data_IF_159795107859
#
_entry.id   IF_159795107859
#
_cell.length_a   1.000
_cell.length_b   1.000
_cell.length_c   1.000
_cell.angle_alpha   90.00
_cell.angle_beta   90.00
_cell.angle_gamma   90.00
#
_symmetry.space_group_name_H-M   'P 1'
#
loop_
_entity.id
_entity.type
_entity.pdbx_description
1 polymer ?
2 non-polymer ?
3 water ?
#
# COMPACT_ATOMS: atom_id res chain seq x y z
N UNK A 1 -1.41 4.49 -16.42
CA UNK A 1 -1.53 4.94 -15.04
C UNK A 1 -2.85 5.68 -14.75
N UNK A 2 -3.43 6.30 -15.79
CA UNK A 2 -4.65 7.09 -15.63
C UNK A 2 -5.88 6.42 -15.02
N UNK A 3 -6.07 5.12 -15.14
CA UNK A 3 -7.28 4.57 -14.56
C UNK A 3 -7.20 4.31 -13.06
N UNK A 4 -6.01 4.55 -12.49
CA UNK A 4 -5.73 4.38 -11.08
C UNK A 4 -6.13 5.62 -10.26
N UNK A 5 -6.16 6.79 -10.93
CA UNK A 5 -6.45 8.13 -10.37
C UNK A 5 -7.83 8.29 -9.70
N UNK A 6 -7.89 9.03 -8.56
CA UNK A 6 -9.14 9.31 -7.81
C UNK A 6 -9.18 8.85 -6.34
N UNK A 7 -10.39 8.97 -5.72
CA UNK A 7 -10.73 8.60 -4.34
C UNK A 7 -11.36 7.18 -4.24
N UNK A 8 -10.81 6.33 -3.37
CA UNK A 8 -11.27 4.96 -3.17
C UNK A 8 -11.40 4.68 -1.68
N UNK A 9 -12.42 3.90 -1.27
CA UNK A 9 -12.66 3.52 0.13
C UNK A 9 -12.61 1.98 0.32
N UNK A 10 -12.09 1.49 1.48
CA UNK A 10 -11.95 0.04 1.79
C UNK A 10 -13.28 -0.67 1.94
N UNK A 11 -13.51 -1.78 1.22
CA UNK A 11 -14.78 -2.51 1.35
C UNK A 11 -14.66 -3.94 1.89
N UNK A 12 -13.46 -4.58 1.78
CA UNK A 12 -13.21 -5.95 2.27
C UNK A 12 -11.71 -6.22 2.58
N UNK A 13 -11.39 -6.93 3.68
CA UNK A 13 -9.99 -7.25 4.02
C UNK A 13 -9.79 -8.72 4.43
N UNK A 14 -8.72 -9.36 3.92
CA UNK A 14 -8.43 -10.75 4.25
C UNK A 14 -6.96 -11.04 4.62
N UNK A 15 -6.76 -11.58 5.83
CA UNK A 15 -5.42 -11.92 6.31
C UNK A 15 -4.46 -10.78 6.68
N UNK A 16 -4.97 -9.58 7.04
CA UNK A 16 -4.15 -8.42 7.43
C UNK A 16 -3.36 -8.72 8.70
N UNK A 17 -4.01 -9.43 9.62
CA UNK A 17 -3.35 -9.80 10.84
C UNK A 17 -2.09 -10.65 10.60
N UNK A 18 -2.12 -11.63 9.71
CA UNK A 18 -0.89 -12.38 9.50
C UNK A 18 0.23 -11.54 8.88
N UNK A 19 -0.13 -10.59 8.04
CA UNK A 19 0.88 -9.77 7.41
C UNK A 19 1.60 -8.91 8.41
N UNK A 20 0.78 -8.21 9.21
CA UNK A 20 1.27 -7.33 10.26
C UNK A 20 2.19 -8.14 11.16
N UNK A 21 1.73 -9.33 11.51
CA UNK A 21 2.52 -10.18 12.37
C UNK A 21 3.89 -10.57 11.84
N UNK A 22 3.91 -10.90 10.56
CA UNK A 22 5.13 -11.28 9.91
C UNK A 22 6.18 -10.17 9.88
N UNK A 23 5.70 -8.90 9.80
CA UNK A 23 6.54 -7.70 9.79
C UNK A 23 7.02 -7.31 11.19
N UNK A 24 6.36 -7.79 12.24
CA UNK A 24 6.81 -7.46 13.60
C UNK A 24 6.01 -6.38 14.36
N UNK A 25 4.83 -6.06 13.87
CA UNK A 25 3.95 -5.08 14.51
C UNK A 25 3.38 -5.68 15.80
N UNK A 26 3.17 -4.86 16.84
CA UNK A 26 2.67 -5.36 18.12
C UNK A 26 1.16 -5.53 18.20
N UNK A 27 0.74 -6.42 19.11
CA UNK A 27 -0.66 -6.76 19.30
C UNK A 27 -1.57 -5.56 19.50
N UNK A 28 -1.10 -4.58 20.23
CA UNK A 28 -1.93 -3.42 20.50
C UNK A 28 -2.25 -2.61 19.26
N UNK A 29 -1.25 -2.52 18.35
CA UNK A 29 -1.42 -1.82 17.09
C UNK A 29 -2.33 -2.63 16.17
N UNK A 30 -2.13 -3.96 16.20
CA UNK A 30 -2.94 -4.87 15.40
C UNK A 30 -4.43 -4.74 15.71
N UNK A 31 -4.77 -4.60 17.00
CA UNK A 31 -6.16 -4.44 17.40
C UNK A 31 -6.80 -3.29 16.63
N UNK A 32 -6.17 -2.14 16.82
CA UNK A 32 -6.55 -0.86 16.27
C UNK A 32 -6.61 -0.83 14.72
N UNK A 33 -5.59 -1.29 14.02
CA UNK A 33 -5.63 -1.32 12.55
C UNK A 33 -6.66 -2.28 11.93
N UNK A 34 -7.28 -3.16 12.72
CA UNK A 34 -8.22 -4.13 12.17
C UNK A 34 -9.67 -3.67 12.10
N UNK A 35 -9.98 -2.63 12.85
CA UNK A 35 -11.33 -2.08 12.90
C UNK A 35 -11.41 -0.86 11.96
N UNK A 36 -10.25 -0.38 11.51
CA UNK A 36 -10.11 0.82 10.66
C UNK A 36 -10.34 0.62 9.15
N UNK A 37 -11.09 1.53 8.50
CA UNK A 37 -11.32 1.44 7.04
C UNK A 37 -10.81 2.70 6.35
N UNK A 38 -9.57 2.70 5.85
CA UNK A 38 -8.98 3.90 5.26
C UNK A 38 -9.56 4.42 3.94
N UNK A 39 -9.07 5.64 3.60
CA UNK A 39 -9.30 6.36 2.34
C UNK A 39 -7.95 6.53 1.66
N UNK A 40 -7.93 6.15 0.38
CA UNK A 40 -6.76 6.25 -0.47
C UNK A 40 -7.05 7.21 -1.62
N UNK A 41 -6.15 8.20 -1.85
CA UNK A 41 -6.24 9.21 -2.93
C UNK A 41 -5.01 9.20 -3.85
N UNK A 42 -5.21 8.93 -5.15
CA UNK A 42 -4.10 8.89 -6.11
C UNK A 42 -4.20 10.06 -7.08
N UNK A 43 -3.16 10.89 -7.12
CA UNK A 43 -3.16 12.07 -8.00
C UNK A 43 -1.94 12.13 -8.91
N UNK A 44 -2.02 13.00 -9.91
CA UNK A 44 -0.90 13.17 -10.84
C UNK A 44 -0.69 14.63 -11.29
N UNK A 45 0.58 14.99 -11.53
CA UNK A 45 1.04 16.32 -11.98
C UNK A 45 2.27 16.11 -12.81
N UNK A 46 2.11 16.09 -14.12
CA UNK A 46 3.27 15.85 -14.96
C UNK A 46 3.69 14.41 -14.80
N UNK A 47 4.98 14.19 -14.50
CA UNK A 47 5.47 12.85 -14.30
C UNK A 47 5.63 12.51 -12.83
N UNK A 48 4.99 13.27 -11.95
CA UNK A 48 5.08 12.99 -10.52
C UNK A 48 3.77 12.41 -10.02
N UNK A 49 3.80 11.24 -9.35
CA UNK A 49 2.58 10.67 -8.79
C UNK A 49 2.58 10.95 -7.29
N UNK A 50 1.41 11.24 -6.71
CA UNK A 50 1.25 11.44 -5.26
C UNK A 50 0.26 10.41 -4.69
N UNK A 51 0.63 9.77 -3.56
CA UNK A 51 -0.18 8.74 -2.89
C UNK A 51 -0.53 9.06 -1.42
N UNK A 52 -1.80 9.39 -1.14
CA UNK A 52 -2.29 9.70 0.21
C UNK A 52 -3.13 8.53 0.79
N UNK A 53 -3.01 8.19 2.09
CA UNK A 53 -3.69 7.10 2.83
C UNK A 53 -4.18 7.79 4.10
N UNK A 54 -5.50 7.97 4.22
CA UNK A 54 -6.09 8.66 5.35
C UNK A 54 -6.96 7.78 6.25
N UNK A 55 -6.80 7.91 7.56
CA UNK A 55 -7.64 7.18 8.50
C UNK A 55 -7.71 7.87 9.87
N UNK A 56 -8.61 7.38 10.72
CA UNK A 56 -8.80 7.94 12.05
C UNK A 56 -7.72 7.48 13.03
N UNK A 57 -6.78 6.74 12.48
CA UNK A 57 -5.68 6.20 13.24
C UNK A 57 -4.32 6.76 12.79
N UNK A 58 -3.91 6.48 11.54
CA UNK A 58 -2.63 6.96 11.00
C UNK A 58 -2.79 7.58 9.62
N UNK A 59 -1.92 8.53 9.29
CA UNK A 59 -1.93 9.15 7.97
C UNK A 59 -0.55 9.14 7.30
N UNK A 60 -0.52 8.86 6.00
CA UNK A 60 0.74 8.81 5.25
C UNK A 60 0.60 9.51 3.89
N UNK A 61 1.75 9.95 3.34
CA UNK A 61 1.82 10.64 2.05
C UNK A 61 3.22 10.51 1.43
N UNK A 62 3.27 10.14 0.13
CA UNK A 62 4.52 9.98 -0.62
C UNK A 62 4.33 10.55 -2.02
N UNK A 63 5.43 11.01 -2.62
CA UNK A 63 5.44 11.55 -3.97
C UNK A 63 6.63 10.91 -4.68
N UNK A 64 6.50 10.44 -5.95
CA UNK A 64 7.65 9.81 -6.66
C UNK A 64 7.49 9.86 -8.19
N UNK A 65 8.51 9.35 -8.88
CA UNK A 65 8.58 9.15 -10.33
C UNK A 65 8.79 7.65 -10.54
N UNK A 66 8.00 7.06 -11.44
CA UNK A 66 8.05 5.64 -11.78
C UNK A 66 9.49 5.25 -12.19
N UNK A 67 10.03 4.11 -11.71
CA UNK A 67 11.37 3.61 -12.09
C UNK A 67 12.59 4.26 -11.43
N UNK A 68 12.36 5.25 -10.53
CA UNK A 68 13.41 5.96 -9.77
C UNK A 68 13.33 5.62 -8.28
N UNK A 69 14.44 5.14 -7.68
CA UNK A 69 14.49 4.74 -6.25
C UNK A 69 14.35 5.92 -5.31
N UNK A 70 13.57 5.78 -4.24
CA UNK A 70 13.40 6.88 -3.29
C UNK A 70 13.39 6.39 -1.83
N UNK A 71 13.69 7.27 -0.86
CA UNK A 71 13.66 6.88 0.56
C UNK A 71 12.23 7.04 1.10
N UNK A 72 11.78 6.06 1.90
CA UNK A 72 10.45 6.05 2.51
C UNK A 72 10.52 5.58 3.97
N UNK A 73 9.61 6.11 4.80
CA UNK A 73 9.42 5.68 6.19
C UNK A 73 7.97 5.29 6.31
N UNK A 74 7.69 4.01 6.55
CA UNK A 74 6.33 3.47 6.58
C UNK A 74 5.48 3.79 7.81
N UNK A 75 4.19 3.37 7.75
CA UNK A 75 3.18 3.55 8.82
C UNK A 75 3.53 2.82 10.11
N UNK A 76 4.30 1.75 9.96
CA UNK A 76 4.78 1.01 11.10
C UNK A 76 6.18 1.48 11.47
N UNK A 77 6.60 2.60 10.91
CA UNK A 77 7.92 3.15 11.21
C UNK A 77 9.15 2.40 10.72
N UNK A 78 9.11 1.80 9.54
CA UNK A 78 10.33 1.21 9.03
C UNK A 78 10.93 2.29 8.16
N UNK A 79 12.23 2.23 7.91
CA UNK A 79 12.92 3.18 7.05
C UNK A 79 13.46 2.37 5.84
N UNK A 80 12.82 2.42 4.66
CA UNK A 80 13.23 1.56 3.52
C UNK A 80 13.64 2.27 2.21
N UNK A 81 14.24 1.50 1.30
CA UNK A 81 14.61 1.96 -0.03
C UNK A 81 13.53 1.49 -1.00
N UNK A 82 12.78 2.40 -1.61
CA UNK A 82 11.67 1.98 -2.48
C UNK A 82 11.76 2.31 -3.97
N UNK A 83 10.99 1.56 -4.79
CA UNK A 83 10.82 1.79 -6.23
C UNK A 83 9.45 1.28 -6.73
N UNK A 84 8.73 2.11 -7.49
CA UNK A 84 7.42 1.75 -8.06
C UNK A 84 7.50 1.61 -9.59
N UNK A 85 6.87 0.57 -10.17
CA UNK A 85 6.92 0.32 -11.63
C UNK A 85 5.57 -0.15 -12.27
N UNK A 86 5.44 -0.10 -13.62
CA UNK A 86 4.24 -0.59 -14.33
C UNK A 86 4.64 -1.90 -15.01
N UNK A 87 4.04 -3.02 -14.58
CA UNK A 87 4.38 -4.33 -15.11
C UNK A 87 3.12 -5.08 -15.46
N UNK A 88 2.94 -5.29 -16.75
CA UNK A 88 1.78 -5.96 -17.28
C UNK A 88 0.50 -5.32 -16.80
N UNK A 89 0.41 -3.99 -16.82
CA UNK A 89 -0.80 -3.32 -16.38
C UNK A 89 -0.93 -3.13 -14.87
N UNK A 90 -0.01 -3.69 -14.11
CA UNK A 90 -0.11 -3.53 -12.69
C UNK A 90 0.93 -2.59 -12.15
N UNK A 91 0.58 -2.01 -11.00
CA UNK A 91 1.39 -1.07 -10.26
C UNK A 91 2.10 -1.76 -9.09
N UNK A 92 3.35 -2.13 -9.38
CA UNK A 92 4.25 -2.85 -8.49
C UNK A 92 5.17 -1.94 -7.65
N UNK A 93 5.02 -2.00 -6.29
CA UNK A 93 5.79 -1.24 -5.29
C UNK A 93 6.71 -2.19 -4.49
N UNK A 94 8.06 -2.08 -4.68
CA UNK A 94 9.08 -2.91 -4.02
C UNK A 94 9.81 -2.12 -2.95
N UNK A 95 9.84 -2.66 -1.72
CA UNK A 95 10.51 -2.06 -0.58
C UNK A 95 11.61 -3.00 -0.09
N UNK A 96 12.82 -2.46 0.16
CA UNK A 96 13.98 -3.25 0.64
C UNK A 96 14.56 -2.70 1.92
N UNK A 97 14.94 -3.59 2.85
CA UNK A 97 15.56 -3.19 4.12
C UNK A 97 16.18 -4.35 4.88
N UNK A 98 17.39 -4.13 5.37
CA UNK A 98 18.08 -5.14 6.14
C UNK A 98 18.15 -6.47 5.44
N UNK A 99 18.33 -6.39 4.15
CA UNK A 99 18.46 -7.58 3.38
C UNK A 99 17.16 -8.31 3.16
N UNK A 100 16.03 -7.68 3.49
CA UNK A 100 14.78 -8.36 3.24
C UNK A 100 13.84 -7.56 2.38
N UNK A 101 12.77 -8.20 1.90
CA UNK A 101 11.83 -7.51 1.02
C UNK A 101 10.34 -7.80 1.22
N UNK A 102 9.52 -6.85 0.75
CA UNK A 102 8.06 -6.89 0.80
C UNK A 102 7.54 -6.24 -0.49
N UNK A 103 6.47 -6.81 -1.02
CA UNK A 103 5.86 -6.29 -2.22
C UNK A 103 4.43 -5.86 -1.95
N UNK A 104 4.00 -4.78 -2.63
CA UNK A 104 2.65 -4.24 -2.59
C UNK A 104 2.15 -4.09 -4.03
N UNK A 105 1.21 -4.94 -4.48
CA UNK A 105 0.71 -4.86 -5.86
C UNK A 105 -0.75 -4.41 -6.06
N UNK A 106 -0.97 -3.39 -6.91
CA UNK A 106 -2.33 -2.85 -7.17
C UNK A 106 -2.80 -3.22 -8.60
N UNK A 107 -4.01 -3.86 -8.70
CA UNK A 107 -4.71 -4.28 -9.94
C UNK A 107 -6.17 -3.81 -10.11
N UNK A 108 -6.53 -3.45 -11.33
CA UNK A 108 -7.89 -3.02 -11.57
C UNK A 108 -8.64 -4.21 -12.08
N UNK A 109 -9.62 -4.68 -11.34
CA UNK A 109 -10.36 -5.84 -11.75
C UNK A 109 -11.80 -5.65 -11.50
N UNK A 110 -12.48 -5.61 -12.63
CA UNK A 110 -13.90 -5.33 -12.73
C UNK A 110 -14.38 -4.31 -11.74
N UNK A 111 -14.00 -3.10 -12.05
CA UNK A 111 -14.38 -1.84 -11.51
C UNK A 111 -13.67 -1.53 -10.26
N UNK A 112 -12.96 -2.52 -9.79
CA UNK A 112 -12.30 -2.44 -8.52
C UNK A 112 -10.79 -2.53 -8.41
N UNK A 113 -10.31 -1.87 -7.34
CA UNK A 113 -8.91 -1.81 -6.98
C UNK A 113 -8.55 -2.91 -5.99
N UNK A 114 -7.62 -3.76 -6.39
CA UNK A 114 -7.19 -4.86 -5.56
C UNK A 114 -5.73 -4.83 -5.13
N UNK A 115 -5.51 -4.79 -3.82
CA UNK A 115 -4.17 -4.69 -3.24
C UNK A 115 -3.74 -5.97 -2.56
N UNK A 116 -2.58 -6.50 -2.97
CA UNK A 116 -2.04 -7.70 -2.37
C UNK A 116 -0.63 -7.48 -1.82
N UNK A 117 -0.51 -7.76 -0.52
CA UNK A 117 0.73 -7.60 0.24
C UNK A 117 1.38 -8.96 0.47
N UNK A 118 2.66 -9.10 0.09
CA UNK A 118 3.38 -10.35 0.32
C UNK A 118 4.69 -10.18 1.13
N UNK A 119 4.81 -10.93 2.24
CA UNK A 119 6.02 -10.95 3.10
C UNK A 119 6.27 -12.36 3.59
N UNK A 120 7.36 -12.97 3.14
CA UNK A 120 7.72 -14.31 3.57
C UNK A 120 6.72 -15.34 3.09
N UNK A 121 6.03 -15.94 4.03
CA UNK A 121 5.02 -16.90 3.59
C UNK A 121 3.60 -16.27 3.66
N UNK A 122 3.47 -15.12 4.30
CA UNK A 122 2.17 -14.45 4.46
C UNK A 122 1.75 -13.61 3.23
N UNK A 123 0.46 -13.65 2.89
CA UNK A 123 -0.15 -12.95 1.76
C UNK A 123 -1.51 -12.37 2.19
N UNK A 124 -1.74 -11.07 2.02
CA UNK A 124 -3.00 -10.42 2.40
C UNK A 124 -3.69 -9.80 1.18
N UNK A 125 -5.01 -9.80 1.13
CA UNK A 125 -5.71 -9.20 -0.01
C UNK A 125 -6.70 -8.13 0.47
N UNK A 126 -6.70 -6.94 -0.14
CA UNK A 126 -7.63 -5.90 0.30
C UNK A 126 -8.37 -5.24 -0.87
N UNK A 127 -9.70 -5.07 -0.80
CA UNK A 127 -10.37 -4.43 -1.93
C UNK A 127 -11.00 -3.07 -1.63
N UNK A 128 -10.89 -2.16 -2.62
CA UNK A 128 -11.38 -0.78 -2.55
C UNK A 128 -12.46 -0.48 -3.58
N UNK A 129 -13.39 0.40 -3.21
CA UNK A 129 -14.45 0.85 -4.09
C UNK A 129 -14.22 2.32 -4.42
N UNK A 130 -14.48 2.69 -5.66
CA UNK A 130 -14.31 4.05 -6.15
C UNK A 130 -15.31 4.99 -5.49
N UNK A 131 -14.83 6.07 -4.87
CA UNK A 131 -15.73 7.01 -4.23
C UNK A 131 -16.06 8.14 -5.18
X LIG B 1 -3.60 -0.20 3.16
X LIG B 1 -3.23 0.69 2.43
X LIG B 1 -4.68 -0.88 2.96
X LIG B 1 -2.82 -0.64 4.39
X LIG B 1 -1.33 -0.46 4.18
X LIG B 1 -0.45 -1.12 5.23
X LIG B 1 1.02 -0.90 4.94
X LIG B 1 1.93 -0.97 6.16
X LIG B 1 1.37 -1.79 7.31
X LIG B 1 1.39 -1.02 8.63
X LIG B 1 0.59 -1.71 9.72
X LIG B 1 0.12 -0.74 10.79
X LIG B 1 -1.33 -0.37 10.62
X LIG B 1 -1.46 0.92 9.84
X LIG B 1 -2.89 1.38 9.66
X LIG B 1 -2.99 2.44 8.59
X LIG B 1 -3.30 1.83 7.23
X LIG B 1 -2.07 1.49 6.41
#
# INVERSE_FOLDING_TARGET
>A
VDAFLGTWKLVDSKNFDDYMKSLGVGFATRQVASMTKPTTIIEKNGDILTLKTHSTFKNTEISFKLGVEFDETTADDRKVKSIVTLDGGKLVHLQKWDGQETTLVRELIDGKLILTLTHGTAVCTRTYEKEA
>B hetero
1 PLM C1 O1 O2 C2 C3 C4 C5 C6 C7 C8 C9 CA CB CC CD CE CF CG
#
